data_IF_699920049027
#
_entry.id   IF_699920049027
#
_cell.length_a   1.000
_cell.length_b   1.000
_cell.length_c   1.000
_cell.angle_alpha   90.00
_cell.angle_beta   90.00
_cell.angle_gamma   90.00
#
_symmetry.space_group_name_H-M   'P 1'
#
loop_
_entity.id
_entity.type
_entity.pdbx_description
1 polymer ?
#
# COMPACT_ATOMS: atom_id res chain seq x y z
N UNK A 1 48.39 32.65 -31.97
CA UNK A 1 46.81 32.39 -31.95
C UNK A 1 46.23 31.59 -32.03
N UNK A 2 46.58 30.06 -31.05
CA UNK A 2 45.95 28.74 -30.98
C UNK A 2 45.96 28.38 -29.90
N UNK A 3 46.65 29.23 -28.76
CA UNK A 3 46.15 28.88 -27.16
C UNK A 3 45.36 29.38 -26.52
N UNK A 4 44.27 30.69 -27.59
CA UNK A 4 43.07 31.22 -26.51
C UNK A 4 42.14 30.16 -26.58
N UNK A 5 41.85 29.70 -27.75
CA UNK A 5 40.79 28.94 -28.07
C UNK A 5 40.51 27.08 -26.95
N UNK A 6 41.33 26.52 -26.76
CA UNK A 6 41.30 25.48 -25.47
C UNK A 6 41.03 25.65 -24.70
N UNK A 7 41.43 27.08 -23.89
CA UNK A 7 41.30 27.31 -23.11
C UNK A 7 39.56 27.82 -22.94
N UNK A 8 39.11 27.97 -23.64
CA UNK A 8 37.36 28.60 -23.70
C UNK A 8 36.52 27.95 -23.59
N UNK A 9 36.85 26.38 -24.80
CA UNK A 9 35.98 25.07 -24.30
C UNK A 9 36.28 24.40 -23.25
N UNK A 10 37.01 24.58 -22.55
CA UNK A 10 37.07 24.06 -21.08
C UNK A 10 36.30 24.04 -20.06
N UNK A 11 36.06 25.67 -19.73
CA UNK A 11 35.03 26.84 -19.08
C UNK A 11 33.50 26.29 -19.53
N UNK A 12 33.12 26.11 -20.53
CA UNK A 12 31.76 25.85 -21.34
C UNK A 12 31.60 24.44 -20.84
N UNK A 13 32.24 23.52 -20.76
CA UNK A 13 31.90 22.21 -20.17
C UNK A 13 31.49 21.91 -19.12
N UNK A 14 32.75 22.86 -18.46
CA UNK A 14 32.37 22.80 -16.95
C UNK A 14 31.02 23.40 -16.56
N UNK A 15 30.48 24.46 -17.36
CA UNK A 15 29.46 25.32 -16.95
C UNK A 15 28.56 24.60 -16.83
N UNK A 16 28.37 23.63 -18.35
CA UNK A 16 26.98 22.82 -18.67
C UNK A 16 27.12 21.96 -17.72
N UNK A 17 28.56 21.37 -17.55
CA UNK A 17 28.61 19.94 -16.58
C UNK A 17 27.73 20.32 -14.72
N UNK A 18 28.49 21.64 -14.44
CA UNK A 18 27.67 21.77 -13.29
C UNK A 18 26.42 22.78 -13.28
N UNK A 19 25.58 23.24 -14.40
CA UNK A 19 23.94 23.37 -14.76
C UNK A 19 23.23 22.09 -14.81
N UNK A 20 23.97 20.84 -15.54
CA UNK A 20 22.91 19.41 -15.80
C UNK A 20 23.26 19.25 -14.01
N UNK A 21 24.22 19.33 -13.41
CA UNK A 21 24.38 18.08 -11.93
C UNK A 21 23.42 19.05 -11.49
N UNK A 22 23.18 20.73 -11.30
CA UNK A 22 22.03 21.19 -10.37
C UNK A 22 20.71 21.06 -10.74
N UNK A 23 20.43 21.01 -12.18
CA UNK A 23 18.97 20.59 -12.59
C UNK A 23 18.99 19.52 -12.28
N UNK A 24 19.50 18.13 -12.00
CA UNK A 24 19.76 16.51 -12.01
C UNK A 24 19.54 17.01 -10.38
N UNK A 25 20.18 17.46 -9.59
CA UNK A 25 20.00 18.12 -8.04
C UNK A 25 18.35 18.50 -7.69
N UNK A 26 17.68 19.26 -8.60
CA UNK A 26 16.32 20.32 -8.19
C UNK A 26 15.59 18.94 -8.77
N UNK A 27 15.53 17.87 -8.94
CA UNK A 27 14.69 17.22 -8.70
C UNK A 27 14.14 15.88 -7.88
N UNK A 28 14.91 16.37 -6.72
CA UNK A 28 14.75 15.31 -5.41
C UNK A 28 13.40 15.69 -5.23
N UNK A 29 12.45 14.50 -5.06
CA UNK A 29 11.16 14.71 -4.88
C UNK A 29 10.75 15.61 -3.45
N UNK A 30 10.14 16.43 -3.33
CA UNK A 30 9.90 17.26 -2.08
C UNK A 30 9.72 16.20 -1.21
N UNK A 31 9.83 15.60 0.03
CA UNK A 31 9.37 14.32 1.10
C UNK A 31 8.19 14.07 0.80
N UNK A 32 7.81 13.05 0.12
CA UNK A 32 6.31 12.61 0.12
C UNK A 32 5.31 12.36 1.34
N UNK A 33 4.67 13.53 1.73
CA UNK A 33 3.62 12.98 2.78
C UNK A 33 2.41 12.60 2.30
N UNK A 34 2.94 11.04 3.26
CA UNK A 34 1.89 10.49 3.56
C UNK A 34 0.71 10.12 4.79
N UNK A 35 -0.52 10.79 4.12
CA UNK A 35 -1.90 10.67 5.57
C UNK A 35 -2.57 10.19 4.76
N UNK A 36 -4.06 9.35 5.69
CA UNK A 36 -5.23 9.47 5.24
C UNK A 36 -5.24 8.22 4.77
N UNK A 37 -6.61 7.64 4.32
CA UNK A 37 -6.96 6.03 3.80
C UNK A 37 -5.78 5.82 2.39
N UNK A 38 -5.40 4.52 2.31
CA UNK A 38 -4.79 3.73 1.60
C UNK A 38 -5.12 2.44 1.18
N UNK A 39 -6.46 2.67 0.49
CA UNK A 39 -6.77 1.07 0.24
C UNK A 39 -5.70 0.43 -0.43
N UNK A 40 -5.92 -1.21 -0.52
CA UNK A 40 -5.13 -2.70 -0.94
C UNK A 40 -6.02 -2.47 -2.35
N UNK A 41 -5.55 -2.56 -3.97
CA UNK A 41 -5.95 -2.92 -4.65
C UNK A 41 -6.22 -4.06 -4.88
N UNK A 42 -7.34 -4.98 -5.34
CA UNK A 42 -7.47 -6.04 -6.00
C UNK A 42 -7.02 -6.35 -6.98
N UNK A 43 -6.35 -7.63 -7.35
CA UNK A 43 -5.90 -8.03 -8.54
C UNK A 43 -7.17 -8.33 -9.35
N UNK A 44 -7.83 -7.99 -10.73
CA UNK A 44 -8.59 -8.43 -11.85
C UNK A 44 -8.46 -9.58 -12.70
N UNK A 45 -8.74 -10.41 -12.81
CA UNK A 45 -8.41 -11.59 -13.96
C UNK A 45 -9.28 -12.00 -15.10
N UNK A 46 -8.92 -12.12 -16.29
CA UNK A 46 -9.62 -12.44 -17.52
C UNK A 46 -10.43 -13.81 -16.97
N UNK A 47 -10.82 -14.38 -18.27
CA UNK A 47 -11.42 -15.76 -18.21
C UNK A 47 -10.28 -16.83 -18.51
N UNK A 48 -9.27 -16.47 -19.34
CA UNK A 48 -8.26 -17.13 -19.11
C UNK A 48 -7.18 -17.32 -17.77
N UNK A 49 -7.77 -16.58 -16.70
CA UNK A 49 -6.50 -16.49 -15.79
C UNK A 49 -5.87 -15.53 -15.43
N UNK A 50 -5.71 -14.60 -16.70
CA UNK A 50 -4.30 -13.59 -17.08
C UNK A 50 -5.04 -12.32 -16.02
N UNK A 51 -3.94 -11.85 -15.94
CA UNK A 51 -3.99 -10.28 -15.24
C UNK A 51 -4.92 -9.10 -16.28
N UNK A 52 -6.32 -8.43 -15.72
CA UNK A 52 -7.04 -8.06 -16.32
C UNK A 52 -6.43 -6.76 -16.27
N UNK A 53 -5.09 -6.37 -16.92
CA UNK A 53 -4.45 -4.67 -16.67
C UNK A 53 -5.40 -3.36 -17.14
N UNK A 54 -6.93 -3.58 -17.84
CA UNK A 54 -7.75 -2.37 -17.81
C UNK A 54 -8.77 -2.32 -16.40
N UNK A 55 -9.12 -3.76 -15.92
CA UNK A 55 -9.38 -4.12 -14.90
C UNK A 55 -8.87 -2.76 -13.27
N UNK A 56 -7.03 -2.89 -13.51
CA UNK A 56 -6.20 -2.04 -12.43
C UNK A 56 -6.44 -0.96 -12.91
N UNK A 57 -7.16 -0.44 -13.94
CA UNK A 57 -6.82 1.31 -14.82
C UNK A 57 -8.03 1.40 -13.89
N UNK A 58 -9.25 0.97 -14.65
CA UNK A 58 -10.62 1.18 -13.84
C UNK A 58 -10.53 1.14 -11.94
N UNK A 59 -9.99 0.28 -11.64
CA UNK A 59 -9.76 0.36 -10.02
C UNK A 59 -9.35 1.73 -9.39
N UNK A 60 -7.80 2.04 -10.03
CA UNK A 60 -7.00 3.30 -9.75
C UNK A 60 -8.04 4.57 -10.70
N UNK A 61 -8.68 4.30 -11.49
CA UNK A 61 -9.75 5.54 -11.91
C UNK A 61 -10.80 5.76 -10.74
N UNK A 62 -11.32 4.56 -9.78
CA UNK A 62 -12.32 4.88 -9.00
C UNK A 62 -11.50 5.46 -7.82
N UNK A 63 -10.39 4.78 -7.39
CA UNK A 63 -9.79 5.58 -6.19
C UNK A 63 -9.54 6.86 -6.68
N UNK A 64 -9.08 7.26 -7.69
CA UNK A 64 -8.91 8.89 -7.36
C UNK A 64 -10.01 9.55 -7.36
N UNK A 65 -11.69 9.54 -8.02
CA UNK A 65 -12.50 9.56 -8.14
C UNK A 65 -12.72 10.10 -6.58
N UNK A 66 -12.45 8.60 -5.81
CA UNK A 66 -12.98 8.99 -4.66
C UNK A 66 -12.21 9.88 -3.80
N UNK A 67 -11.20 10.51 -4.25
CA UNK A 67 -10.70 11.31 -3.82
C UNK A 67 -9.07 10.78 -2.47
N UNK A 68 -9.36 9.76 -2.53
CA UNK A 68 -8.53 8.69 -1.98
C UNK A 68 -6.91 9.52 -1.35
N UNK A 69 -6.16 9.79 -0.26
CA UNK A 69 -4.40 9.83 -0.38
C UNK A 69 -3.89 9.37 -1.09
N UNK A 70 -3.80 8.07 -1.06
CA UNK A 70 -3.12 7.18 -1.82
C UNK A 70 -3.69 5.38 -2.08
N UNK A 71 -2.75 5.04 -2.69
CA UNK A 71 -3.26 3.48 -3.15
C UNK A 71 -2.23 2.35 -2.47
N UNK A 72 -2.42 1.19 -2.56
CA UNK A 72 -1.41 0.19 -2.85
C UNK A 72 -2.05 -0.85 -3.49
N UNK A 73 -1.44 -1.49 -4.50
CA UNK A 73 -1.08 -2.45 -5.47
C UNK A 73 -0.05 -3.83 -4.96
N UNK A 74 0.05 -5.02 -5.18
CA UNK A 74 0.77 -6.26 -4.80
C UNK A 74 1.04 -6.11 -3.31
N UNK A 75 -0.06 -6.27 -2.96
CA UNK A 75 0.43 -6.00 -1.05
C UNK A 75 -0.17 -7.45 -0.60
N UNK A 76 0.18 -8.26 0.36
CA UNK A 76 -0.09 -9.87 1.15
C UNK A 76 -1.89 -10.11 0.72
N UNK A 77 -2.70 -9.27 1.14
CA UNK A 77 -4.13 -9.70 0.92
C UNK A 77 -4.48 -9.46 -0.23
N UNK A 78 -3.58 -9.46 -1.46
CA UNK A 78 -3.95 -9.51 -2.94
C UNK A 78 -3.93 -10.71 -3.59
N UNK A 79 -3.08 -11.83 -2.48
CA UNK A 79 -2.20 -12.92 -3.25
C UNK A 79 -1.10 -12.92 -4.18
N UNK A 80 -0.28 -11.75 -3.90
CA UNK A 80 0.61 -11.69 -4.80
C UNK A 80 1.62 -12.99 -4.86
N UNK A 81 1.58 -13.52 -4.13
CA UNK A 81 2.70 -15.32 -4.39
C UNK A 81 1.73 -15.90 -5.22
N UNK A 82 0.65 -15.57 -6.29
CA UNK A 82 0.42 -16.31 -7.26
C UNK A 82 0.46 -15.47 -8.82
N UNK A 83 0.91 -14.13 -8.30
CA UNK A 83 1.34 -13.57 -9.60
C UNK A 83 2.85 -14.37 -10.13
N UNK A 84 2.96 -13.98 -11.31
CA UNK A 84 4.66 -14.14 -11.69
C UNK A 84 5.32 -12.91 -11.25
N UNK A 85 6.72 -12.87 -11.34
CA UNK A 85 7.19 -11.69 -11.77
C UNK A 85 7.28 -10.84 -13.02
N UNK A 86 6.99 -11.15 -14.15
CA UNK A 86 6.39 -10.57 -15.14
C UNK A 86 4.87 -9.46 -15.16
N UNK A 87 4.14 -10.90 -14.36
CA UNK A 87 2.59 -9.78 -14.10
C UNK A 87 2.87 -9.16 -12.85
N UNK A 88 3.56 -9.08 -11.66
CA UNK A 88 4.32 -8.15 -11.15
C UNK A 88 4.38 -6.73 -11.43
N UNK A 89 5.55 -7.19 -12.13
CA UNK A 89 6.08 -5.82 -13.17
C UNK A 89 5.36 -5.23 -13.78
N UNK A 90 4.87 -5.97 -14.86
CA UNK A 90 3.69 -5.13 -16.02
C UNK A 90 2.90 -4.53 -14.82
N UNK A 91 1.98 -5.26 -14.05
CA UNK A 91 1.12 -4.32 -13.09
C UNK A 91 1.34 -2.97 -12.43
N UNK A 92 2.60 -3.17 -11.97
CA UNK A 92 3.78 -1.76 -11.67
C UNK A 92 3.69 -0.63 -12.41
N UNK A 93 4.08 -1.39 -13.51
CA UNK A 93 3.83 -0.31 -14.97
C UNK A 93 2.60 0.41 -15.30
N UNK A 94 1.63 -0.48 -15.05
CA UNK A 94 -0.01 -0.13 -15.63
C UNK A 94 -0.34 0.53 -14.43
N UNK A 95 0.10 0.35 -12.96
CA UNK A 95 -0.86 1.15 -12.01
C UNK A 95 0.01 2.48 -12.01
N UNK A 96 1.57 2.55 -12.08
CA UNK A 96 2.47 3.47 -12.08
C UNK A 96 1.64 4.85 -13.58
N UNK A 97 1.24 4.72 -14.36
CA UNK A 97 0.53 4.76 -15.46
C UNK A 97 -0.56 5.83 -15.30
N UNK A 98 -1.55 5.10 -14.43
CA UNK A 98 -2.70 5.29 -14.27
C UNK A 98 -2.79 6.19 -12.96
N UNK A 99 -1.59 6.22 -12.46
CA UNK A 99 -1.90 6.96 -10.57
C UNK A 99 -0.99 8.57 -11.75
N UNK A 100 -0.21 8.14 -12.59
CA UNK A 100 0.82 9.81 -13.08
C UNK A 100 -0.02 10.79 -13.42
N UNK A 101 0.49 12.17 -12.40
CA UNK A 101 0.04 13.25 -12.42
C UNK A 101 -1.31 13.55 -11.45
N UNK A 102 -1.86 12.67 -10.91
CA UNK A 102 -2.77 12.63 -10.24
C UNK A 102 -3.17 13.03 -9.26
N UNK A 103 -1.53 13.16 -8.07
CA UNK A 103 -1.37 13.66 -7.10
C UNK A 103 -1.51 12.49 -5.95
N UNK A 104 -2.30 11.27 -6.50
CA UNK A 104 -2.22 10.28 -5.52
C UNK A 104 -1.21 9.50 -5.06
N UNK A 105 -0.98 9.31 -4.06
CA UNK A 105 0.81 7.96 -3.65
C UNK A 105 0.33 6.79 -4.07
N UNK A 106 0.82 6.48 -4.88
CA UNK A 106 0.83 4.47 -5.16
C UNK A 106 1.66 4.16 -4.85
N UNK A 107 1.78 3.28 -3.38
CA UNK A 107 2.74 2.31 -2.76
C UNK A 107 2.46 1.20 -3.45
N UNK A 108 3.96 0.18 -3.97
CA UNK A 108 3.73 -1.17 -4.55
C UNK A 108 4.52 -1.99 -3.72
N UNK A 109 4.49 -2.85 -3.63
CA UNK A 109 4.36 -3.91 -2.66
C UNK A 109 5.95 -4.98 -3.02
N UNK A 110 7.03 -4.36 -2.48
CA UNK A 110 8.45 -4.74 -1.96
C UNK A 110 8.35 -6.26 -1.59
N UNK A 111 7.79 -7.29 -1.60
CA UNK A 111 7.69 -8.16 -0.59
C UNK A 111 7.76 -9.53 -1.22
N UNK A 112 9.17 -10.35 -0.89
CA UNK A 112 10.18 -11.82 -1.16
C UNK A 112 9.72 -12.38 -0.59
N UNK A 113 10.30 -13.92 -0.75
CA UNK A 113 10.56 -15.47 0.00
C UNK A 113 11.71 -14.79 0.69
N UNK A 114 12.65 -13.91 0.53
CA UNK A 114 14.21 -13.91 0.74
C UNK A 114 14.39 -12.46 0.38
N UNK A 115 15.25 -12.06 1.28
CA UNK A 115 16.06 -10.02 1.36
C UNK A 115 16.56 -10.42 -0.36
N UNK A 116 16.92 -11.22 -0.81
CA UNK A 116 17.35 -11.10 -2.24
C UNK A 116 16.22 -10.78 -3.05
N UNK A 117 15.40 -11.60 -2.98
CA UNK A 117 14.04 -11.13 -4.17
C UNK A 117 13.32 -9.70 -3.56
N UNK A 118 12.85 -9.55 -2.50
CA UNK A 118 12.46 -8.26 -1.85
C UNK A 118 13.56 -7.26 -2.49
N UNK A 119 15.04 -6.89 -2.52
CA UNK A 119 15.74 -6.19 -3.22
C UNK A 119 15.55 -5.92 -4.95
N UNK A 120 15.25 -7.14 -5.25
CA UNK A 120 15.18 -7.43 -6.68
C UNK A 120 13.88 -6.46 -6.99
N UNK A 121 12.98 -6.53 -6.35
CA UNK A 121 11.04 -6.69 -7.13
C UNK A 121 11.45 -4.64 -6.50
N UNK A 122 12.30 -4.35 -5.27
CA UNK A 122 12.41 -3.10 -5.12
C UNK A 122 13.10 -2.01 -5.93
N UNK A 123 14.03 -2.71 -6.63
CA UNK A 123 15.35 -2.53 -7.65
C UNK A 123 13.49 -2.07 -9.00
N UNK A 124 13.27 -2.96 -9.33
CA UNK A 124 12.33 -2.90 -10.34
C UNK A 124 11.41 -1.58 -10.11
N UNK A 125 10.51 -1.23 -8.49
CA UNK A 125 9.73 -0.22 -8.34
C UNK A 125 10.51 0.95 -8.50
N UNK A 126 12.11 0.98 -8.64
CA UNK A 126 12.78 2.38 -8.76
C UNK A 126 12.66 2.12 -10.43
N UNK A 127 12.76 1.59 -11.19
CA UNK A 127 12.68 1.94 -12.54
C UNK A 127 11.07 1.75 -12.93
N UNK A 128 10.31 1.80 -12.46
CA UNK A 128 9.19 2.33 -12.49
C UNK A 128 8.95 3.66 -12.10
N UNK A 129 9.78 3.94 -11.22
CA UNK A 129 9.65 5.52 -10.94
C UNK A 129 10.10 6.31 -11.85
N UNK A 130 11.45 5.94 -12.72
CA UNK A 130 12.33 6.46 -13.66
C UNK A 130 11.33 6.78 -14.83
N UNK A 131 11.02 5.65 -15.27
CA UNK A 131 9.49 5.76 -16.19
C UNK A 131 8.07 6.25 -16.11
N UNK A 132 7.76 6.96 -15.06
CA UNK A 132 6.75 7.63 -14.63
C UNK A 132 7.12 8.35 -13.82
N UNK A 133 7.82 9.16 -14.37
CA UNK A 133 8.69 10.29 -13.13
C UNK A 133 7.17 11.38 -12.08
N UNK A 134 6.10 11.58 -13.07
CA UNK A 134 5.06 12.36 -12.60
C UNK A 134 4.20 11.60 -11.66
N UNK A 135 4.27 10.38 -11.49
CA UNK A 135 3.64 9.29 -10.14
C UNK A 135 4.41 9.87 -9.08
N UNK A 136 3.38 9.85 -7.89
CA UNK A 136 4.38 9.64 -6.72
C UNK A 136 4.11 8.62 -6.13
N UNK A 137 5.30 7.45 -6.37
CA UNK A 137 5.60 6.34 -6.10
C UNK A 137 6.35 6.23 -4.52
N UNK A 138 5.70 4.99 -3.56
CA UNK A 138 6.11 4.92 -2.64
C UNK A 138 6.41 3.40 -2.26
N UNK A 139 7.13 2.89 -2.02
CA UNK A 139 7.25 0.75 -1.63
C UNK A 139 6.40 1.02 -0.27
N UNK A 140 5.61 -0.42 -0.20
CA UNK A 140 5.43 -1.21 1.06
C UNK A 140 6.34 -2.32 1.45
N UNK A 141 6.79 -2.79 2.20
CA UNK A 141 7.36 -3.99 2.51
C UNK A 141 7.28 -4.61 3.77
N UNK A 142 7.44 -5.96 4.26
CA UNK A 142 7.04 -6.83 4.93
C UNK A 142 8.36 -7.28 5.49
N UNK A 143 8.71 -8.15 6.77
CA UNK A 143 9.60 -9.20 6.63
C UNK A 143 9.99 -9.96 5.75
N UNK A 144 10.81 -10.12 5.08
CA UNK A 144 11.25 -11.04 3.93
C UNK A 144 11.06 -12.72 5.10
N UNK A 145 10.68 -13.65 4.12
CA UNK A 145 10.23 -14.98 4.76
C UNK A 145 11.47 -15.97 5.61
N UNK A 146 12.67 -15.30 5.18
CA UNK A 146 14.07 -15.87 5.13
C UNK A 146 14.84 -15.39 6.51
N UNK A 147 13.99 -14.38 7.04
CA UNK A 147 14.54 -14.18 8.40
C UNK A 147 14.20 -14.17 9.57
N UNK A 148 15.30 -14.75 10.57
CA UNK A 148 14.46 -15.52 11.89
C UNK A 148 14.76 -14.87 13.05
N UNK A 149 15.36 -13.71 13.21
CA UNK A 149 15.63 -12.69 14.01
C UNK A 149 15.36 -11.46 13.61
N UNK A 150 15.68 -10.30 14.76
CA UNK A 150 15.21 -8.69 14.57
C UNK A 150 16.42 -8.68 14.00
N UNK A 151 17.79 -8.98 14.69
CA UNK A 151 19.08 -8.37 13.57
C UNK A 151 19.37 -9.22 11.90
N UNK A 152 18.93 -9.84 11.80
CA UNK A 152 18.48 -10.27 10.22
C UNK A 152 17.67 -9.78 9.43
N UNK A 153 16.54 -9.74 10.52
CA UNK A 153 15.24 -8.44 9.67
C UNK A 153 16.14 -7.15 9.58
N UNK A 154 16.57 -6.81 10.38
CA UNK A 154 17.12 -4.93 10.64
C UNK A 154 18.08 -5.05 9.39
N UNK A 155 19.13 -5.84 9.40
CA UNK A 155 19.87 -6.40 8.18
C UNK A 155 19.34 -6.17 6.33
N UNK A 156 18.51 -6.59 6.17
CA UNK A 156 17.45 -6.82 5.32
C UNK A 156 16.82 -5.48 5.27
N UNK A 157 16.16 -4.84 6.22
CA UNK A 157 15.58 -3.53 5.47
C UNK A 157 17.06 -2.36 6.04
N UNK A 158 17.73 -2.42 6.26
CA UNK A 158 19.34 -1.78 6.19
C UNK A 158 19.62 -1.77 5.15
N UNK A 159 19.90 -2.80 4.27
CA UNK A 159 19.99 -3.08 2.52
C UNK A 159 18.70 -2.65 1.99
N UNK A 160 17.51 -2.62 2.32
CA UNK A 160 16.64 -1.78 1.40
C UNK A 160 17.04 -0.73 0.99
N UNK A 161 17.06 0.03 2.31
CA UNK A 161 17.12 1.67 2.46
C UNK A 161 18.38 2.00 1.54
N UNK A 162 19.10 1.21 1.92
CA UNK A 162 20.49 1.58 0.87
C UNK A 162 20.45 1.58 -0.41
N UNK A 163 19.31 0.45 -1.09
CA UNK A 163 19.48 0.62 -2.58
C UNK A 163 18.04 1.54 -3.42
N UNK A 164 16.81 1.45 -2.26
CA UNK A 164 15.93 2.55 -2.74
C UNK A 164 15.93 4.26 -2.44
N UNK A 165 15.52 4.92 -3.09
CA UNK A 165 15.15 6.34 -2.78
C UNK A 165 13.48 6.97 -2.18
N UNK A 166 13.00 5.42 -2.86
CA UNK A 166 11.23 5.96 -2.49
C UNK A 166 10.93 6.01 -0.80
N UNK A 167 10.30 6.79 -0.12
CA UNK A 167 8.98 6.43 0.87
C UNK A 167 9.41 4.74 0.46
N UNK A 168 9.38 4.27 1.96
CA UNK A 168 8.91 2.72 2.10
C UNK A 168 8.15 2.93 3.91
N UNK A 169 6.94 1.88 3.63
CA UNK A 169 6.09 1.86 4.73
C UNK A 169 6.49 0.49 5.08
N UNK A 170 6.96 0.56 6.18
CA UNK A 170 7.07 -1.05 7.07
C UNK A 170 5.80 -1.68 7.35
N UNK A 171 5.48 -2.68 7.21
CA UNK A 171 4.87 -3.40 7.83
C UNK A 171 4.80 -4.70 8.41
N UNK A 172 4.17 -4.84 10.05
CA UNK A 172 4.43 -4.97 11.27
C UNK A 172 3.79 -6.24 11.17
N UNK A 173 2.98 -6.59 10.01
CA UNK A 173 2.30 -8.22 10.05
C UNK A 173 3.60 -9.01 9.61
N UNK A 174 3.66 -9.93 10.30
CA UNK A 174 4.76 -11.39 9.95
C UNK A 174 4.25 -12.79 9.73
N UNK A 175 4.57 -13.38 9.00
CA UNK A 175 4.24 -15.05 9.54
C UNK A 175 4.37 -15.77 10.42
N UNK A 176 4.21 -16.81 10.68
CA UNK A 176 4.50 -17.61 11.77
C UNK A 176 5.91 -17.60 12.37
N UNK A 177 7.14 -17.38 11.43
CA UNK A 177 8.49 -18.00 11.05
C UNK A 177 9.12 -16.46 11.44
N UNK A 178 8.97 -15.56 11.05
CA UNK A 178 9.16 -14.17 11.10
C UNK A 178 9.09 -13.73 12.34
N UNK A 179 10.39 -12.11 12.57
CA UNK A 179 10.15 -11.42 13.92
C UNK A 179 9.27 -10.49 13.56
N UNK A 180 8.54 -10.20 14.74
CA UNK A 180 7.59 -8.48 15.12
C UNK A 180 8.94 -7.70 15.12
N UNK A 181 9.05 -6.83 13.99
CA UNK A 181 9.85 -5.80 14.20
C UNK A 181 9.71 -4.91 15.54
N UNK A 182 10.51 -4.75 16.27
CA UNK A 182 10.46 -3.53 17.36
C UNK A 182 10.40 -2.05 17.03
N UNK A 183 9.64 -0.96 18.27
CA UNK A 183 9.47 0.36 17.48
C UNK A 183 10.99 0.84 17.45
N UNK A 184 11.81 0.45 18.32
CA UNK A 184 13.48 0.75 18.78
C UNK A 184 13.90 0.24 16.97
N UNK A 185 14.45 -0.93 16.41
CA UNK A 185 14.29 -1.06 15.34
C UNK A 185 13.91 -0.24 14.26
N UNK A 186 12.86 0.20 14.49
CA UNK A 186 12.05 0.98 13.30
C UNK A 186 12.65 2.35 13.12
N UNK A 187 12.77 3.18 14.41
CA UNK A 187 13.34 4.13 14.61
C UNK A 187 14.92 4.33 14.25
N UNK A 188 15.55 3.65 14.55
CA UNK A 188 16.74 3.27 14.37
C UNK A 188 16.85 3.23 13.04
N UNK A 189 16.50 2.49 11.91
CA UNK A 189 16.45 2.26 10.58
C UNK A 189 16.28 3.31 10.28
N UNK A 190 14.79 4.29 11.04
CA UNK A 190 14.32 5.56 10.19
C UNK A 190 15.15 6.57 10.74
N UNK A 191 15.97 6.91 11.29
CA UNK A 191 16.99 7.93 11.65
C UNK A 191 18.14 7.61 10.92
N UNK A 192 18.78 6.46 10.20
CA UNK A 192 19.67 5.67 9.17
C UNK A 192 19.38 6.57 8.25
N UNK A 193 18.09 6.13 7.51
CA UNK A 193 17.51 6.00 6.38
C UNK A 193 16.43 7.17 6.11
N UNK A 194 16.71 8.34 6.64
CA UNK A 194 15.44 9.50 6.90
C UNK A 194 14.68 9.72 5.49
N UNK A 195 15.36 9.65 4.58
CA UNK A 195 14.20 10.09 3.25
C UNK A 195 13.35 8.87 2.54
N UNK A 196 13.92 7.63 3.76
CA UNK A 196 13.28 6.56 3.50
C UNK A 196 12.34 5.85 3.98
N UNK A 197 12.75 5.72 5.24
CA UNK A 197 12.04 5.34 6.13
C UNK A 197 11.02 6.15 7.34
N UNK A 198 10.13 5.67 7.97
CA UNK A 198 9.27 6.83 8.80
C UNK A 198 8.13 6.77 8.90
N UNK A 199 7.42 5.84 7.90
CA UNK A 199 5.96 5.35 7.62
C UNK A 199 5.73 3.68 8.09
N UNK A 200 5.00 3.55 8.85
CA UNK A 200 4.50 1.81 9.65
C UNK A 200 2.91 2.10 8.93
N UNK A 201 2.94 0.75 8.68
CA UNK A 201 1.41 -0.17 8.62
C UNK A 201 1.66 -0.83 9.93
N UNK A 202 0.80 -0.31 10.92
CA UNK A 202 0.68 -1.21 11.85
C UNK A 202 -0.10 -2.39 12.28
N UNK A 203 0.27 -3.23 12.45
CA UNK A 203 -0.67 -4.83 11.87
C UNK A 203 0.22 -5.54 13.20
N UNK A 204 0.64 -5.73 14.48
CA UNK A 204 1.20 -6.68 15.29
C UNK A 204 0.00 -7.03 15.86
N UNK A 205 0.23 -8.43 16.46
CA UNK A 205 -0.79 -9.12 17.16
C UNK A 205 -1.66 -9.03 18.27
N UNK A 206 -2.78 -8.81 18.35
CA UNK A 206 -3.44 -8.39 19.18
C UNK A 206 -3.68 -6.68 19.71
N UNK A 207 -3.71 -6.54 21.30
CA UNK A 207 -3.93 -5.33 21.47
C UNK A 207 -2.44 -4.43 21.50
N UNK A 208 -1.42 -5.60 20.86
CA UNK A 208 0.32 -4.17 21.07
C UNK A 208 -0.02 -3.19 20.00
N UNK A 209 -0.87 -3.50 19.06
CA UNK A 209 -0.84 -2.69 17.83
C UNK A 209 -1.31 -1.21 18.69
N UNK A 210 -2.24 -1.03 19.77
CA UNK A 210 -2.49 0.47 19.91
C UNK A 210 -0.88 0.70 20.44
N UNK A 211 -0.65 -0.27 21.89
CA UNK A 211 0.55 0.69 22.66
C UNK A 211 1.68 0.43 21.97
N UNK A 212 2.07 -0.30 20.73
CA UNK A 212 3.45 0.02 19.72
C UNK A 212 2.99 1.65 18.67
N UNK A 213 1.87 1.90 18.40
CA UNK A 213 1.07 2.79 17.93
C UNK A 213 1.62 4.11 18.64
N UNK A 214 1.08 3.98 19.82
CA UNK A 214 1.62 5.35 20.86
C UNK A 214 2.95 5.63 20.81
N UNK A 215 4.15 4.47 21.14
CA UNK A 215 5.45 4.95 20.52
C UNK A 215 5.77 4.86 19.63
N UNK A 216 5.73 4.81 18.90
CA UNK A 216 5.81 5.22 17.39
C UNK A 216 5.30 6.12 16.52
N UNK A 217 4.45 6.82 17.68
CA UNK A 217 3.84 8.13 17.84
C UNK A 217 4.84 9.12 18.62
N UNK A 218 5.21 8.50 19.39
CA UNK A 218 6.25 9.59 20.55
C UNK A 218 7.78 9.81 19.79
N UNK A 219 7.62 8.59 18.80
CA UNK A 219 8.85 8.87 18.37
C UNK A 219 9.15 9.78 17.19
N UNK A 220 8.12 11.04 17.10
CA UNK A 220 7.82 11.82 16.22
C UNK A 220 8.91 12.93 16.15
N UNK A 221 9.98 14.13 15.14
CA UNK A 221 9.64 13.39 13.62
C UNK A 221 10.31 12.41 13.07
N UNK A 222 10.77 11.21 13.47
CA UNK A 222 11.82 10.43 13.07
C UNK A 222 10.73 9.40 12.63
N UNK A 223 9.28 9.13 13.45
CA UNK A 223 8.26 8.86 12.81
C UNK A 223 7.67 9.51 12.09
N UNK A 224 7.22 9.51 10.96
CA UNK A 224 6.41 10.10 10.06
C UNK A 224 5.34 10.35 9.96
N UNK A 225 4.64 9.47 10.31
CA UNK A 225 2.69 8.19 9.65
C UNK A 225 2.83 6.79 10.25
N UNK A 226 2.14 6.70 11.05
CA UNK A 226 1.86 5.48 11.39
C UNK A 226 0.34 5.10 10.57
N UNK A 227 0.02 4.22 10.01
CA UNK A 227 -1.65 3.75 9.46
C UNK A 227 -2.04 2.58 10.19
N UNK A 228 -3.05 2.55 10.50
CA UNK A 228 -4.29 1.19 10.97
C UNK A 228 -3.82 0.39 9.99
N UNK A 229 -3.43 -1.09 10.44
CA UNK A 229 -3.83 -1.81 9.48
C UNK A 229 -5.01 -2.75 9.59
N UNK A 230 -5.31 -4.57 9.82
CA UNK A 230 -6.11 -5.32 10.24
C UNK A 230 -7.60 -5.08 10.06
N UNK A 231 -8.04 -4.08 8.68
CA UNK A 231 -8.66 -3.88 8.24
C UNK A 231 -9.50 -3.03 8.41
N UNK A 232 -8.92 -2.23 9.17
CA UNK A 232 -9.56 -0.71 9.59
C UNK A 232 -10.39 -1.31 10.83
N UNK A 233 -10.68 -2.29 11.43
CA UNK A 233 -11.28 -2.50 12.77
C UNK A 233 -11.31 -1.80 13.78
N UNK A 234 -10.01 -1.48 14.07
CA UNK A 234 -9.74 -0.31 15.44
C UNK A 234 -9.54 1.27 15.13
N UNK A 235 -9.58 1.31 13.51
CA UNK A 235 -8.91 2.73 13.06
C UNK A 235 -9.75 3.76 13.98
N UNK A 236 -10.68 4.04 13.62
CA UNK A 236 -11.32 5.25 14.73
C UNK A 236 -11.13 5.19 15.57
N UNK A 237 -10.75 4.12 17.06
CA UNK A 237 -9.91 4.39 18.08
C UNK A 237 -8.50 4.37 18.10
N UNK A 238 -7.70 4.35 17.21
CA UNK A 238 -6.65 4.53 16.89
C UNK A 238 -6.28 6.11 16.54
N UNK A 239 -6.88 6.03 15.44
CA UNK A 239 -6.71 7.72 15.23
C UNK A 239 -7.12 8.53 16.41
N UNK A 240 -8.06 8.38 17.22
CA UNK A 240 -8.42 9.62 18.18
C UNK A 240 -7.51 9.20 19.82
N UNK A 241 -7.18 7.94 19.60
CA UNK A 241 -6.27 7.88 20.82
C UNK A 241 -5.03 7.18 20.79
N UNK A 242 -4.19 6.87 19.65
CA UNK A 242 -3.31 5.86 19.57
C UNK A 242 -2.14 6.61 18.52
N UNK A 243 -2.72 7.67 17.90
CA UNK A 243 -1.95 8.67 16.83
C UNK A 243 -1.53 7.81 15.68
N UNK A 244 -2.48 7.32 15.16
CA UNK A 244 -2.64 6.77 13.96
C UNK A 244 -3.16 7.83 13.02
N UNK A 245 -2.34 7.81 11.57
CA UNK A 245 -2.81 9.13 11.15
C UNK A 245 -3.49 8.82 9.77
N UNK A 246 -3.90 7.63 9.30
CA UNK A 246 -4.51 6.86 8.18
C UNK A 246 -4.29 5.59 8.51
N UNK A 247 -5.25 4.60 7.11
CA UNK A 247 -5.81 3.54 7.19
C UNK A 247 -5.15 2.70 6.08
N UNK A 248 -5.04 1.77 5.88
CA UNK A 248 -4.37 0.77 4.90
C UNK A 248 -5.39 -0.81 4.93
N UNK A 249 -6.15 -0.44 4.45
CA UNK A 249 -6.70 -1.75 4.14
C UNK A 249 -7.56 -2.32 2.94
N UNK A 250 -7.85 -3.40 2.73
CA UNK A 250 -8.38 -4.09 1.32
C UNK A 250 -9.70 -4.03 0.90
N UNK A 251 -10.65 -2.70 1.61
CA UNK A 251 -11.84 -2.35 1.65
C UNK A 251 -12.17 -1.50 0.07
N UNK A 252 -11.62 -1.72 -0.75
CA UNK A 252 -11.70 -0.61 -1.58
C UNK A 252 -12.87 -0.17 -2.29
N UNK A 253 -13.75 -0.97 -2.91
CA UNK A 253 -15.05 -0.94 -2.77
C UNK A 253 -16.02 0.13 -1.64
N UNK A 254 -15.53 -0.07 -0.81
CA UNK A 254 -16.60 1.16 0.52
C UNK A 254 -15.63 2.31 0.72
N UNK A 255 -14.50 3.16 -0.49
CA UNK A 255 -13.65 3.84 0.12
C UNK A 255 -14.32 4.86 -0.34
N UNK A 256 -15.38 5.34 -0.55
CA UNK A 256 -16.40 6.23 -0.77
C UNK A 256 -16.55 6.82 1.29
N UNK A 257 -17.07 5.95 1.41
CA UNK A 257 -17.12 5.58 3.23
C UNK A 257 -16.28 6.36 3.72
N UNK A 258 -15.04 5.37 3.68
CA UNK A 258 -13.57 5.48 4.73
C UNK A 258 -13.29 7.48 4.37
N UNK A 259 -13.47 7.60 2.93
CA UNK A 259 -13.15 9.13 2.65
C UNK A 259 -13.82 9.91 3.68
N UNK A 260 -15.18 9.44 3.56
CA UNK A 260 -15.92 10.54 4.29
C UNK A 260 -16.06 10.51 5.96
N UNK A 261 -15.21 9.46 6.88
CA UNK A 261 -15.08 9.35 7.79
C UNK A 261 -13.68 9.81 8.21
N UNK A 262 -12.76 10.01 6.99
CA UNK A 262 -11.71 10.18 7.39
C UNK A 262 -11.44 11.72 7.27
N UNK A 263 -12.31 12.44 5.65
CA UNK A 263 -12.88 13.91 5.75
C UNK A 263 -13.82 14.79 7.32
N UNK A 264 -14.18 13.83 7.46
CA UNK A 264 -15.19 14.18 9.15
C UNK A 264 -14.16 14.31 10.30
N UNK A 265 -13.38 13.31 10.18
CA UNK A 265 -12.18 13.13 11.40
C UNK A 265 -10.69 14.63 11.37
N UNK A 266 -10.75 14.31 10.19
CA UNK A 266 -10.08 15.90 9.59
C UNK A 266 -10.44 17.17 9.81
N UNK A 267 -11.47 17.19 9.61
CA UNK A 267 -12.62 18.68 9.81
C UNK A 267 -12.08 18.82 11.61
N UNK A 268 -12.13 18.53 12.50
CA UNK A 268 -11.50 18.38 13.82
C UNK A 268 -13.68 18.96 14.26
N UNK A 269 -13.57 18.15 15.27
CA UNK A 269 -14.85 18.26 15.76
C UNK A 269 -14.71 19.00 17.13
N UNK A 270 -14.70 20.81 16.88
CA UNK A 270 -14.86 21.43 18.00
C UNK A 270 -15.98 21.21 19.06
N UNK A 271 -16.45 20.60 18.34
CA UNK A 271 -18.38 20.73 19.25
C UNK A 271 -18.47 19.13 19.76
N UNK A 272 -17.51 18.42 19.34
CA UNK A 272 -17.45 16.77 19.86
C UNK A 272 -18.57 16.07 18.67
N UNK A 273 -18.60 16.60 17.52
CA UNK A 273 -19.76 15.40 16.77
C UNK A 273 -18.53 14.54 15.52
N UNK A 274 -17.67 13.92 16.50
CA UNK A 274 -17.14 12.66 16.23
C UNK A 274 -18.35 11.34 16.21
N UNK A 275 -19.52 11.94 16.18
CA UNK A 275 -20.84 10.92 16.52
C UNK A 275 -21.21 10.75 14.73
N UNK A 276 -20.88 12.09 13.85
CA UNK A 276 -21.05 11.27 12.34
C UNK A 276 -20.66 10.39 12.04
N UNK A 277 -18.96 10.74 12.32
CA UNK A 277 -17.91 9.74 11.83
C UNK A 277 -17.90 8.28 12.37
N UNK A 278 -18.41 8.60 13.61
CA UNK A 278 -18.12 6.98 14.44
C UNK A 278 -19.87 6.42 14.09
N UNK A 279 -20.83 6.73 13.83
CA UNK A 279 -21.70 6.20 12.75
C UNK A 279 -21.87 5.78 11.25
N UNK A 280 -20.39 6.43 11.11
CA UNK A 280 -19.98 5.83 9.35
C UNK A 280 -19.14 4.48 9.61
N UNK A 281 -18.43 4.93 10.90
CA UNK A 281 -17.96 3.82 10.89
C UNK A 281 -18.40 2.55 11.13
N UNK A 282 -19.64 2.61 12.17
CA UNK A 282 -19.80 1.22 12.52
C UNK A 282 -20.79 0.75 11.22
N UNK A 283 -21.08 1.42 10.24
CA UNK A 283 -21.36 0.59 8.80
C UNK A 283 -19.95 0.03 7.78
N UNK A 284 -18.82 0.46 8.28
CA UNK A 284 -17.82 -0.62 8.05
C UNK A 284 -17.28 -1.64 8.60
N UNK A 285 -17.57 -1.41 9.99
CA UNK A 285 -17.75 -3.02 11.22
C UNK A 285 -18.74 -3.52 10.88
N UNK A 286 -20.03 -3.35 10.61
CA UNK A 286 -20.89 -3.99 10.29
C UNK A 286 -20.80 -5.52 9.17
N UNK A 287 -19.93 -5.02 8.30
CA UNK A 287 -19.47 -6.43 7.17
C UNK A 287 -18.86 -7.09 8.16
N UNK A 288 -18.08 -6.98 8.61
CA UNK A 288 -17.53 -8.11 9.58
C UNK A 288 -18.39 -9.46 9.91
N UNK A 289 -19.95 -9.21 10.19
CA UNK A 289 -20.65 -9.98 10.87
C UNK A 289 -21.26 -11.10 9.97
N UNK A 290 -21.11 -11.11 8.79
CA UNK A 290 -21.28 -11.87 7.40
C UNK A 290 -20.43 -13.33 7.29
N UNK A 291 -21.31 -13.45 7.27
CA UNK A 291 -20.73 -15.20 7.60
C UNK A 291 -20.31 -15.63 6.19
N UNK A 292 -19.13 -16.49 5.90
CA UNK A 292 -18.53 -17.16 5.01
C UNK A 292 -17.74 -15.70 3.39
N UNK A 293 -16.91 -15.88 3.67
CA UNK A 293 -16.33 -14.96 2.34
C UNK A 293 -15.23 -14.13 3.17
N UNK A 294 -14.29 -13.83 2.94
CA UNK A 294 -13.34 -12.67 3.47
C UNK A 294 -13.62 -11.27 2.86
N UNK A 295 -13.04 -10.47 3.46
CA UNK A 295 -13.10 -9.23 2.97
C UNK A 295 -13.05 -8.94 1.39
N UNK A 296 -11.98 -9.30 0.63
CA UNK A 296 -11.58 -9.05 -0.37
C UNK A 296 -12.86 -9.86 -1.14
N UNK A 297 -13.38 -11.12 -1.31
CA UNK A 297 -14.27 -11.32 -1.65
C UNK A 297 -15.46 -10.59 -1.70
N UNK A 298 -16.05 -9.55 -0.73
CA UNK A 298 -16.93 -9.23 -0.54
C UNK A 298 -16.61 -7.47 -1.41
N UNK A 299 -15.23 -7.17 -1.67
CA UNK A 299 -14.68 -5.99 -2.05
C UNK A 299 -14.92 -6.35 -3.73
N UNK A 300 -14.67 -7.90 -4.07
CA UNK A 300 -14.74 -8.45 -5.50
C UNK A 300 -16.20 -7.98 -5.98
N UNK A 301 -17.07 -8.89 -5.30
CA UNK A 301 -18.64 -8.51 -5.38
C UNK A 301 -19.35 -7.22 -6.10
N UNK A 302 -18.97 -6.29 -5.26
CA UNK A 302 -18.98 -4.29 -5.01
C UNK A 302 -18.30 -4.40 -6.21
N UNK A 303 -17.05 -4.23 -6.41
CA UNK A 303 -16.39 -4.15 -7.60
C UNK A 303 -16.75 -4.33 -9.13
N UNK A 304 -17.68 -5.63 -9.23
CA UNK A 304 -18.14 -6.08 -10.36
C UNK A 304 -19.35 -5.54 -10.33
N UNK A 305 -20.20 -5.59 -9.57
CA UNK A 305 -21.39 -4.77 -9.72
C UNK A 305 -21.34 -2.98 -9.63
N UNK A 306 -20.57 -2.54 -9.14
CA UNK A 306 -20.30 -0.90 -9.75
C UNK A 306 -19.56 -0.98 -11.06
N UNK A 307 -19.15 -2.21 -11.81
CA UNK A 307 -18.77 -2.43 -13.07
C UNK A 307 -17.19 -1.47 -13.33
N UNK A 308 -16.71 -2.16 -11.70
CA UNK A 308 -15.01 -1.68 -11.76
C UNK A 308 -14.75 -3.09 -12.57
N UNK A 309 -14.68 -3.81 -12.13
CA UNK A 309 -14.44 -5.05 -12.59
C UNK A 309 -15.48 -5.60 -13.37
N UNK A 310 -15.20 -6.81 -14.45
CA UNK A 310 -15.70 -7.34 -15.03
C UNK A 310 -17.06 -8.78 -14.79
N UNK A 311 -15.86 -9.34 -13.72
CA UNK A 311 -16.10 -10.93 -13.21
C UNK A 311 -15.47 -10.64 -11.35
N UNK A 312 -15.53 -11.24 -10.63
CA UNK A 312 -15.03 -11.53 -9.13
C UNK A 312 -14.54 -12.82 -9.53
N UNK A 313 -13.41 -12.83 -11.16
CA UNK A 313 -12.51 -13.90 -10.80
C UNK A 313 -11.33 -14.09 -10.00
N UNK A 314 -10.61 -15.04 -9.20
CA UNK A 314 -9.82 -14.66 -8.12
C UNK A 314 -8.84 -15.67 -8.50
N UNK A 315 -7.55 -15.87 -8.40
CA UNK A 315 -6.58 -17.33 -8.33
C UNK A 315 -7.07 -17.25 -7.25
N UNK A 316 -6.56 -18.54 -6.28
CA UNK A 316 -6.91 -19.29 -5.53
C UNK A 316 -5.62 -20.27 -5.42
N UNK A 317 -4.80 -20.57 -4.45
CA UNK A 317 -3.70 -21.86 -4.27
C UNK A 317 -4.49 -23.23 -4.78
N UNK A 318 -3.71 -23.75 -5.80
CA UNK A 318 -4.21 -25.04 -6.11
C UNK A 318 -3.92 -26.19 -5.20
N UNK A 319 -2.51 -25.89 -4.02
CA UNK A 319 -2.86 -26.61 -3.23
C UNK A 319 -3.34 -26.56 -2.02
N UNK A 320 -4.22 -26.71 -1.43
CA UNK A 320 -5.06 -26.48 -0.47
C UNK A 320 -4.49 -26.90 1.48
N UNK A 321 -3.96 -27.38 0.95
CA UNK A 321 -2.23 -26.72 2.29
C UNK A 321 -1.19 -25.69 2.24
N UNK A 322 -1.75 -24.88 1.11
CA UNK A 322 -0.84 -22.96 0.81
C UNK A 322 -1.87 -22.97 1.80
N UNK A 323 -1.77 -21.68 2.60
CA UNK A 323 -2.55 -21.05 3.00
C UNK A 323 -1.98 -19.45 2.70
N UNK A 324 -3.02 -18.80 2.72
CA UNK A 324 -2.56 -17.41 2.54
C UNK A 324 -1.62 -16.60 3.56
N UNK A 325 -0.45 -16.04 3.61
CA UNK A 325 0.17 -15.39 4.36
C UNK A 325 1.37 -15.96 4.62
N UNK A 326 1.48 -17.72 4.12
CA UNK A 326 2.62 -18.17 4.05
C UNK A 326 3.86 -18.30 3.72
N UNK A 327 4.28 -17.66 2.34
CA UNK A 327 5.04 -17.44 1.53
C UNK A 327 4.78 -16.15 0.91
N UNK A 328 6.11 -15.59 0.09
CA UNK A 328 5.62 -14.40 -0.40
C UNK A 328 6.16 -14.51 -1.73
N UNK A 329 6.73 -15.52 -2.66
CA UNK A 329 7.20 -15.92 -3.62
C UNK A 329 6.54 -15.44 -4.71
N UNK A 330 6.92 -15.78 -5.79
CA UNK A 330 6.33 -15.74 -7.08
C UNK A 330 5.76 -16.72 -8.13
N UNK A 331 4.88 -16.64 -8.37
CA UNK A 331 4.30 -17.46 -9.45
C UNK A 331 4.06 -19.26 -8.37
N UNK A 332 3.11 -19.15 -7.45
CA UNK A 332 2.80 -20.73 -6.91
C UNK A 332 1.44 -20.99 -7.86
N UNK A 333 1.47 -22.32 -7.87
CA UNK A 333 0.58 -23.04 -8.30
C UNK A 333 -0.94 -22.61 -8.08
N UNK A 334 -2.06 -22.00 -9.17
CA UNK A 334 -3.22 -21.75 -9.09
C UNK A 334 -4.11 -22.14 -9.54
N UNK A 335 -5.45 -21.89 -9.58
CA UNK A 335 -6.60 -22.56 -10.10
C UNK A 335 -7.29 -21.08 -10.03
N UNK A 336 -7.98 -20.68 -10.85
CA UNK A 336 -9.03 -19.82 -10.87
C UNK A 336 -10.48 -20.35 -10.41
N UNK A 337 -10.94 -19.16 -10.37
CA UNK A 337 -12.23 -19.63 -8.77
C UNK A 337 -12.97 -18.22 -8.94
N UNK A 338 -14.71 -18.99 -9.52
CA UNK A 338 -15.33 -17.43 -9.72
C UNK A 338 -16.15 -17.46 -7.91
N UNK A 339 -15.59 -15.99 -7.36
CA UNK A 339 -15.94 -16.31 -5.74
C UNK A 339 -17.55 -16.41 -5.72
N UNK A 340 -17.67 -17.02 -5.51
CA UNK A 340 -19.21 -17.64 -4.76
C UNK A 340 -19.82 -16.88 -3.64
N UNK A 341 -20.65 -15.90 -3.86
CA UNK A 341 -21.36 -15.49 -3.11
C UNK A 341 -23.14 -16.02 -2.53
N UNK A 342 -23.45 -16.37 -1.49
CA UNK A 342 -24.96 -16.52 -1.99
C UNK A 342 -25.92 -15.71 -1.90
N UNK A 343 -26.72 -16.15 -2.78
CA UNK A 343 -28.22 -14.91 -2.99
C UNK A 343 -28.51 -14.02 -1.54
N UNK A 344 -28.44 -15.07 -0.35
CA UNK A 344 -29.20 -14.61 1.25
C UNK A 344 -27.53 -13.71 1.54
N UNK A 345 -26.19 -13.82 1.00
CA UNK A 345 -25.26 -12.80 1.29
C UNK A 345 -25.47 -11.15 0.63
N UNK A 346 -25.43 -12.01 -0.85
CA UNK A 346 -25.80 -10.53 -1.93
C UNK A 346 -26.90 -9.72 -1.59
N UNK A 347 -28.18 -10.31 -1.09
CA UNK A 347 -28.96 -9.32 -0.22
C UNK A 347 -28.98 -8.65 0.79
N UNK A 348 -28.21 -9.13 1.82
CA UNK A 348 -27.69 -8.67 3.03
C UNK A 348 -26.57 -7.83 2.62
N UNK A 349 -25.59 -7.80 1.72
CA UNK A 349 -25.14 -7.38 1.35
C UNK A 349 -25.07 -5.46 0.85
N UNK A 350 -26.30 -5.61 -0.24
CA UNK A 350 -26.79 -4.89 -0.60
C UNK A 350 -27.76 -3.97 -0.15
N UNK A 351 -28.05 -4.57 1.17
CA UNK A 351 -28.87 -3.69 2.15
C UNK A 351 -27.64 -2.91 2.90
N UNK A 352 -26.78 -3.30 2.89
CA UNK A 352 -25.42 -2.79 3.54
C UNK A 352 -24.92 -1.40 2.41
N UNK A 353 -24.59 -2.21 1.24
CA UNK A 353 -24.09 -0.99 0.54
C UNK A 353 -25.37 0.29 0.10
N UNK A 354 -26.53 -0.35 -0.04
CA UNK A 354 -27.77 1.03 0.21
C UNK A 354 -28.26 1.82 1.46
N UNK A 355 -27.56 1.47 2.16
CA UNK A 355 -27.23 2.19 3.59
C UNK A 355 -25.71 3.37 3.73
N UNK A 356 -25.09 2.52 2.84
CA UNK A 356 -23.68 3.50 2.80
C UNK A 356 -24.02 4.37 1.78
N UNK A 357 -24.74 4.37 0.59
CA UNK A 357 -24.72 4.87 -0.58
C UNK A 357 -26.30 6.18 0.06
N UNK A 358 -26.74 6.16 0.61
CA UNK A 358 -27.85 6.61 1.68
C UNK A 358 -26.66 7.87 2.86
N UNK A 359 -25.68 7.15 3.44
CA UNK A 359 -24.84 8.22 4.43
C UNK A 359 -24.02 8.97 3.74
N UNK A 360 -23.70 8.73 1.82
CA UNK A 360 -22.65 9.84 1.39
C UNK A 360 -23.26 10.90 1.12
#
# INVERSE_FOLDING_TARGET
MFFGIILTMSKYCLLVFLLVSDMVWAMVPTALEMRGPFPIMSTPYLDDGAVDCDGLVREADWIIRCGSSGAIWCQSNDSIDLLTTEEKYRGFDVCAQAFEGTGTVLALGANGTNTAEMLEIAAEIERVATRHPATKLAIVSRPPDDVRSEDELEKAWDSLGAVVRRPVIFQTFCSTNTPTPSVEMMVRLAKKHPKVFGYIKEEAAGNSANERMIQEGAAKPTIKTVFSGWGGWQWLYQLRHCGSEGLITERVAYLPLIMRVWREYERGDPDGKMTDAFALYRLLIDQRNFPGGGLRDYSLYFLEKEGIFKNRLSRRYANARETEGGSFGSGKAWKLDNVEISELQKAELDILFAKIQEAL
#
